data_IF_117904526009
#
_entry.id   IF_117904526009
#
_cell.length_a   1.000
_cell.length_b   1.000
_cell.length_c   1.000
_cell.angle_alpha   90.00
_cell.angle_beta   90.00
_cell.angle_gamma   90.00
#
_symmetry.space_group_name_H-M   'P 1'
#
loop_
_entity.id
_entity.type
_entity.pdbx_description
1 polymer ?
#
# COMPACT_ATOMS: atom_id res chain seq x y z
N UNK A 1 30.93 -11.73 34.17
CA UNK A 1 29.72 -11.00 32.97
C UNK A 1 29.95 -11.62 31.52
N UNK A 2 29.25 -12.93 31.34
CA UNK A 2 29.39 -13.40 30.25
C UNK A 2 28.26 -12.82 29.13
N UNK A 3 29.16 -11.62 28.68
CA UNK A 3 27.97 -11.87 27.26
C UNK A 3 27.59 -12.64 26.56
N UNK A 4 26.01 -13.06 26.64
CA UNK A 4 25.59 -14.13 25.74
C UNK A 4 25.87 -13.04 24.39
N UNK A 5 26.48 -14.16 23.63
CA UNK A 5 26.38 -13.56 22.44
C UNK A 5 25.00 -14.87 21.52
N UNK A 6 23.94 -14.10 21.62
CA UNK A 6 22.48 -14.37 21.20
C UNK A 6 22.93 -14.67 19.36
N UNK A 7 22.87 -15.83 18.80
CA UNK A 7 23.47 -15.83 17.15
C UNK A 7 22.32 -15.06 16.70
N UNK A 8 23.40 -14.28 15.74
CA UNK A 8 22.65 -13.33 14.90
C UNK A 8 21.37 -13.90 14.06
N UNK A 9 20.39 -13.61 14.12
CA UNK A 9 19.01 -14.24 13.14
C UNK A 9 19.11 -13.64 11.45
N UNK A 10 19.22 -14.44 11.09
CA UNK A 10 19.32 -14.22 9.73
C UNK A 10 17.58 -14.91 9.08
N UNK A 11 16.42 -13.47 9.04
CA UNK A 11 15.43 -14.60 8.34
C UNK A 11 15.54 -14.85 6.87
N UNK A 12 16.27 -14.66 5.83
CA UNK A 12 16.59 -14.55 4.84
C UNK A 12 16.81 -16.22 4.78
N UNK A 13 17.96 -16.74 5.48
CA UNK A 13 18.14 -18.22 5.57
C UNK A 13 17.47 -19.54 6.34
N UNK A 14 16.61 -18.78 6.67
CA UNK A 14 15.44 -19.44 7.58
C UNK A 14 14.46 -19.64 6.21
N UNK A 15 14.20 -18.56 5.61
CA UNK A 15 13.54 -18.75 4.59
C UNK A 15 13.86 -19.01 3.20
N UNK A 16 15.37 -19.44 3.13
CA UNK A 16 16.07 -20.23 1.68
C UNK A 16 15.55 -21.74 2.20
N UNK A 17 15.27 -22.11 3.56
CA UNK A 17 15.29 -23.33 3.56
C UNK A 17 14.15 -24.05 3.20
N UNK A 18 12.92 -22.80 3.06
CA UNK A 18 11.01 -22.91 3.23
C UNK A 18 10.72 -23.15 1.71
N UNK A 19 11.11 -24.50 1.06
CA UNK A 19 11.27 -24.06 -0.86
C UNK A 19 10.23 -24.07 -1.27
N UNK A 20 8.60 -24.41 -0.40
CA UNK A 20 7.30 -24.76 -0.70
C UNK A 20 6.88 -23.65 -0.30
N UNK A 21 7.57 -22.49 0.70
CA UNK A 21 6.73 -21.29 1.08
C UNK A 21 5.51 -20.60 0.20
N UNK A 22 4.59 -20.48 0.97
CA UNK A 22 3.50 -19.65 -0.59
C UNK A 22 2.80 -18.60 0.65
N UNK A 23 2.95 -18.39 1.66
CA UNK A 23 2.74 -17.09 2.85
C UNK A 23 3.44 -17.53 3.96
N UNK A 24 4.18 -15.70 3.54
CA UNK A 24 5.41 -15.27 4.70
C UNK A 24 4.94 -14.09 5.67
N UNK A 25 4.32 -14.50 7.11
CA UNK A 25 4.27 -12.87 7.94
C UNK A 25 5.14 -12.94 8.59
N UNK A 26 6.55 -12.17 8.43
CA UNK A 26 7.41 -11.70 9.10
C UNK A 26 7.28 -10.05 10.06
N UNK A 27 7.35 -10.49 11.39
CA UNK A 27 7.49 -9.00 12.43
C UNK A 27 9.37 -8.99 12.83
N UNK A 28 10.08 -7.86 12.61
CA UNK A 28 11.01 -7.36 13.08
C UNK A 28 10.79 -6.86 14.17
N UNK A 29 11.53 -6.93 15.69
CA UNK A 29 13.17 -6.35 15.28
C UNK A 29 14.19 -7.26 14.74
N UNK A 30 14.53 -7.52 13.33
CA UNK A 30 16.02 -7.86 13.26
C UNK A 30 17.27 -6.64 13.79
N UNK A 31 17.30 -6.94 15.13
CA UNK A 31 18.13 -5.61 15.39
C UNK A 31 19.68 -5.70 15.00
N UNK A 32 20.05 -6.86 14.43
CA UNK A 32 21.62 -6.94 13.43
C UNK A 32 21.39 -8.29 12.69
N UNK A 33 20.21 -8.20 12.10
CA UNK A 33 20.14 -9.17 11.05
C UNK A 33 21.96 -9.11 10.37
N UNK A 34 22.33 -10.49 10.62
CA UNK A 34 23.79 -11.49 9.64
C UNK A 34 23.04 -11.54 8.54
N UNK A 35 23.19 -10.61 7.64
CA UNK A 35 22.19 -10.75 5.87
C UNK A 35 23.09 -11.74 5.32
N UNK A 36 22.76 -13.17 5.16
CA UNK A 36 23.79 -13.71 4.19
C UNK A 36 23.99 -12.80 3.27
N UNK A 37 24.85 -12.73 2.43
CA UNK A 37 25.25 -12.07 1.44
C UNK A 37 24.53 -12.76 -0.34
N UNK A 38 24.04 -13.48 -0.01
CA UNK A 38 23.21 -14.23 -1.23
C UNK A 38 22.03 -13.85 -1.41
N UNK A 39 21.58 -14.23 -2.79
CA UNK A 39 20.42 -13.55 -3.30
C UNK A 39 18.96 -14.96 -2.49
N UNK A 40 17.87 -14.78 -2.15
CA UNK A 40 17.07 -15.78 -1.71
C UNK A 40 16.12 -15.61 -3.03
N UNK A 41 15.71 -16.63 -3.49
CA UNK A 41 14.94 -16.74 -4.61
C UNK A 41 13.79 -17.87 -3.53
N UNK A 42 12.23 -17.55 -3.46
CA UNK A 42 11.10 -18.07 -2.81
C UNK A 42 10.04 -17.76 -4.46
N UNK A 43 10.58 -18.96 -4.65
CA UNK A 43 9.79 -19.29 -6.02
C UNK A 43 7.98 -19.42 -6.04
N UNK A 44 7.65 -19.89 -4.95
CA UNK A 44 6.11 -20.15 -4.85
C UNK A 44 5.59 -19.27 -3.60
N UNK A 45 6.33 -18.55 -3.03
CA UNK A 45 6.00 -17.46 -2.00
C UNK A 45 4.57 -16.48 -3.39
N UNK A 46 3.51 -16.60 -2.99
CA UNK A 46 2.35 -15.48 -3.35
C UNK A 46 1.96 -14.26 -2.31
N UNK A 47 2.23 -14.64 -0.79
CA UNK A 47 1.61 -13.46 -0.15
C UNK A 47 2.99 -13.05 1.26
N UNK A 48 3.29 -11.82 1.14
CA UNK A 48 4.36 -11.05 1.71
C UNK A 48 3.66 -10.62 3.17
N UNK A 49 3.69 -10.61 4.10
CA UNK A 49 3.80 -9.34 5.14
C UNK A 49 4.90 -9.43 5.48
N UNK A 50 5.00 -7.98 5.46
CA UNK A 50 6.20 -7.75 6.12
C UNK A 50 6.33 -6.31 7.14
N UNK A 51 6.01 -6.46 8.51
CA UNK A 51 6.08 -5.74 9.61
C UNK A 51 7.49 -5.33 9.98
N UNK A 52 7.82 -3.92 9.26
CA UNK A 52 9.04 -3.12 9.78
C UNK A 52 9.29 -2.88 11.31
N UNK A 53 10.68 -3.16 11.72
CA UNK A 53 11.00 -2.31 12.76
C UNK A 53 11.05 -0.88 13.33
N UNK A 54 10.77 -0.01 14.21
CA UNK A 54 11.34 1.22 14.54
C UNK A 54 12.65 1.75 14.43
N UNK A 55 13.53 0.12 14.42
CA UNK A 55 14.94 0.73 15.44
C UNK A 55 16.08 0.55 13.81
N UNK A 56 15.53 -0.04 13.44
CA UNK A 56 16.68 -0.91 11.95
C UNK A 56 15.90 -0.91 10.59
N UNK A 57 15.42 0.51 10.05
CA UNK A 57 15.50 0.42 8.63
C UNK A 57 16.48 -0.28 7.65
N UNK A 58 17.61 -0.26 7.85
CA UNK A 58 19.10 -1.06 7.53
C UNK A 58 18.39 -2.75 7.13
N UNK A 59 17.52 -2.81 8.02
CA UNK A 59 17.81 -4.53 7.99
C UNK A 59 16.38 -4.77 7.56
N UNK A 60 15.50 -3.90 6.64
CA UNK A 60 14.62 -4.09 6.39
C UNK A 60 14.69 -4.02 4.54
N UNK A 61 15.90 -2.98 4.42
CA UNK A 61 16.48 -2.47 3.25
C UNK A 61 17.64 -3.70 2.57
N UNK A 62 18.22 -4.54 3.61
CA UNK A 62 19.12 -5.43 3.00
C UNK A 62 17.80 -6.02 2.82
N UNK A 63 17.10 -6.73 3.78
CA UNK A 63 16.06 -8.27 3.54
C UNK A 63 15.36 -8.01 1.95
N UNK A 64 15.04 -6.57 1.85
CA UNK A 64 14.16 -6.77 0.52
C UNK A 64 15.20 -6.45 -0.52
N UNK A 65 16.47 -6.01 0.01
CA UNK A 65 17.30 -6.05 -1.81
C UNK A 65 18.25 -7.64 -1.86
N UNK A 66 17.88 -8.66 -1.45
CA UNK A 66 18.26 -10.16 -1.40
C UNK A 66 17.00 -10.93 -1.56
N UNK A 67 16.09 -10.51 -1.47
CA UNK A 67 14.68 -11.13 -1.98
C UNK A 67 14.57 -11.23 -3.05
N UNK A 68 13.88 -11.99 -3.59
CA UNK A 68 12.99 -12.34 -5.03
C UNK A 68 12.38 -13.23 -4.56
N UNK A 69 10.72 -12.62 -5.38
CA UNK A 69 9.80 -13.52 -5.49
C UNK A 69 8.85 -13.26 -5.90
N UNK A 70 8.87 -14.22 -7.50
CA UNK A 70 8.75 -13.85 -8.91
C UNK A 70 6.92 -14.01 -9.08
N UNK A 71 6.50 -14.60 -8.49
CA UNK A 71 5.44 -15.29 -8.18
C UNK A 71 4.75 -14.50 -7.30
N UNK A 72 4.99 -13.38 -6.77
CA UNK A 72 4.37 -12.79 -5.36
C UNK A 72 3.17 -12.11 -5.67
N UNK A 73 2.13 -12.23 -5.14
CA UNK A 73 0.44 -11.63 -5.75
C UNK A 73 0.32 -10.51 -4.30
N UNK A 74 0.28 -10.90 -3.53
CA UNK A 74 0.06 -9.92 -1.92
C UNK A 74 1.51 -9.70 -1.42
N UNK A 75 1.66 -8.17 -1.21
CA UNK A 75 2.81 -7.71 -0.66
C UNK A 75 2.05 -6.67 0.59
N UNK A 76 2.44 -7.09 1.30
CA UNK A 76 1.23 -6.11 2.98
C UNK A 76 2.65 -5.48 3.78
N UNK A 77 3.15 -4.26 3.41
CA UNK A 77 4.07 -3.50 4.65
C UNK A 77 3.63 -2.65 5.62
N UNK A 78 3.96 -2.83 7.03
CA UNK A 78 3.74 -2.49 7.94
C UNK A 78 4.51 -1.66 8.72
N UNK A 79 4.33 -0.33 8.93
CA UNK A 79 5.27 0.86 9.68
C UNK A 79 4.69 1.31 10.74
N UNK A 80 6.04 1.21 11.45
CA UNK A 80 5.74 1.32 13.71
C UNK A 80 5.77 2.94 13.06
N UNK A 81 5.13 3.97 14.19
CA UNK A 81 5.19 5.06 14.68
C UNK A 81 6.92 5.48 14.14
N UNK A 82 6.88 6.67 13.39
CA UNK A 82 8.37 7.22 12.80
C UNK A 82 8.82 6.21 12.14
N UNK A 83 8.61 5.68 11.37
CA UNK A 83 9.75 4.74 10.25
C UNK A 83 10.03 5.71 9.27
N UNK A 84 11.21 5.53 8.59
CA UNK A 84 11.45 5.89 7.34
C UNK A 84 11.13 5.30 6.13
N UNK A 85 10.93 5.74 5.28
CA UNK A 85 10.55 4.87 4.14
C UNK A 85 11.38 5.36 3.09
N UNK A 86 12.30 4.06 2.46
CA UNK A 86 13.29 4.44 1.70
C UNK A 86 12.50 3.93 0.39
N UNK A 87 12.53 4.39 -0.02
CA UNK A 87 11.99 3.49 -1.86
C UNK A 87 13.12 2.51 -2.82
N UNK A 88 13.62 2.97 -2.44
CA UNK A 88 15.32 2.17 -3.35
C UNK A 88 14.97 0.90 -3.03
N UNK A 89 14.69 0.45 -2.06
CA UNK A 89 14.82 -1.24 -1.54
C UNK A 89 13.65 -2.09 -2.06
N UNK A 90 12.42 -1.14 -1.98
CA UNK A 90 10.92 -1.35 -1.99
C UNK A 90 10.92 -1.41 -3.65
N UNK A 91 11.27 -0.51 -4.55
CA UNK A 91 11.34 -0.24 -5.92
C UNK A 91 12.40 -1.63 -6.60
N UNK A 92 13.62 -1.92 -6.06
CA UNK A 92 14.61 -3.01 -6.50
C UNK A 92 13.45 -4.36 -6.04
N UNK A 93 13.00 -4.61 -5.16
CA UNK A 93 12.11 -5.60 -4.33
C UNK A 93 10.86 -5.72 -5.85
N UNK A 94 10.24 -4.87 -6.22
CA UNK A 94 9.30 -4.82 -7.05
C UNK A 94 9.59 -5.32 -8.48
N UNK A 95 10.68 -4.57 -9.09
CA UNK A 95 11.19 -5.22 -10.28
C UNK A 95 11.58 -6.40 -10.10
N UNK A 96 12.12 -7.31 -9.57
CA UNK A 96 12.05 -8.60 -9.04
C UNK A 96 11.09 -9.43 -8.88
N UNK A 97 10.13 -8.68 -8.50
CA UNK A 97 8.76 -9.80 -8.08
C UNK A 97 7.79 -8.85 -8.77
N UNK A 98 7.75 -8.67 -9.92
CA UNK A 98 6.73 -8.23 -11.06
C UNK A 98 5.47 -8.47 -10.81
N UNK A 99 5.23 -9.56 -10.53
CA UNK A 99 3.69 -10.37 -10.85
C UNK A 99 2.26 -9.58 -9.23
N UNK A 100 2.97 -8.67 -8.49
CA UNK A 100 2.24 -7.91 -7.24
C UNK A 100 0.97 -7.31 -8.17
N UNK A 101 -0.16 -7.83 -7.73
CA UNK A 101 -1.85 -7.13 -7.61
C UNK A 101 -2.61 -6.88 -6.60
N UNK A 102 -2.18 -7.30 -5.23
CA UNK A 102 -2.38 -6.66 -4.52
C UNK A 102 -0.81 -5.85 -3.63
N UNK A 103 -1.41 -4.22 -3.22
CA UNK A 103 -0.30 -3.83 -2.37
C UNK A 103 -1.06 -3.13 -1.60
N UNK A 104 -0.87 -3.70 -0.29
CA UNK A 104 -1.53 -2.79 1.60
C UNK A 104 0.20 -2.29 1.95
N UNK A 105 -0.38 -1.16 2.20
CA UNK A 105 0.28 -0.32 3.48
C UNK A 105 0.10 0.45 4.49
N UNK A 106 0.58 -0.34 5.71
CA UNK A 106 -0.39 0.22 7.07
C UNK A 106 0.76 0.65 7.78
N UNK A 107 0.29 1.52 8.68
CA UNK A 107 0.67 2.30 9.67
C UNK A 107 0.98 3.48 9.46
N UNK A 108 2.01 3.87 10.31
CA UNK A 108 2.88 5.47 10.22
C UNK A 108 4.29 6.07 9.61
N UNK A 109 4.03 6.98 8.57
CA UNK A 109 5.21 7.11 8.36
C UNK A 109 5.03 8.71 7.90
N UNK A 110 6.08 9.38 8.97
CA UNK A 110 6.39 10.51 9.02
C UNK A 110 7.34 11.21 7.78
N UNK A 111 7.96 10.26 6.80
CA UNK A 111 8.95 10.64 6.04
C UNK A 111 8.64 10.32 4.34
N UNK A 112 7.39 9.66 4.09
CA UNK A 112 7.15 8.76 3.10
C UNK A 112 7.41 10.77 2.09
N UNK A 113 7.94 10.76 1.15
CA UNK A 113 7.81 11.28 -0.12
C UNK A 113 6.26 11.29 -1.21
N UNK A 114 6.53 11.95 -2.04
CA UNK A 114 5.44 12.07 -3.13
C UNK A 114 6.19 10.97 -3.97
N UNK A 115 7.86 11.10 -4.22
CA UNK A 115 8.13 10.67 -5.58
C UNK A 115 8.06 8.84 -4.70
N UNK A 116 8.46 8.64 -3.60
CA UNK A 116 8.94 7.32 -3.08
C UNK A 116 7.22 6.94 -3.13
N UNK A 117 6.45 7.57 -2.92
CA UNK A 117 4.77 7.03 -3.83
C UNK A 117 4.29 6.69 -5.10
N UNK A 118 5.09 7.52 -5.90
CA UNK A 118 5.12 7.28 -7.17
C UNK A 118 5.56 6.21 -7.66
N UNK A 119 7.46 6.09 -7.53
CA UNK A 119 8.02 4.84 -7.97
C UNK A 119 7.52 3.82 -7.37
N UNK A 120 6.53 3.08 -5.77
CA UNK A 120 6.54 2.32 -5.66
C UNK A 120 4.94 2.14 -6.63
N UNK A 121 4.05 2.97 -6.83
CA UNK A 121 3.06 2.63 -8.22
C UNK A 121 3.19 2.69 -9.41
N UNK A 122 4.47 2.85 -9.76
CA UNK A 122 5.15 3.07 -11.38
C UNK A 122 5.70 1.70 -11.46
N UNK A 123 6.32 0.87 -10.59
CA UNK A 123 6.62 0.00 -10.64
C UNK A 123 6.05 -1.43 -10.02
N UNK A 124 4.97 -1.37 -10.16
CA UNK A 124 3.21 -2.24 -9.76
C UNK A 124 2.27 -1.85 -11.02
N UNK A 125 3.34 -2.32 -12.22
CA UNK A 125 2.08 -2.39 -13.45
C UNK A 125 0.77 -3.54 -13.79
N UNK A 126 1.28 -4.64 -13.00
CA UNK A 126 -0.07 -5.43 -12.60
C UNK A 126 -0.66 -5.41 -11.50
N UNK A 127 -0.61 -3.85 -10.36
CA UNK A 127 -1.50 -3.63 -9.55
C UNK A 127 -3.48 -3.39 -9.83
N UNK A 128 -4.00 -4.19 -9.35
CA UNK A 128 -5.52 -4.08 -9.73
C UNK A 128 -6.07 -4.03 -8.31
N UNK A 129 -5.37 -4.27 -6.76
CA UNK A 129 -5.69 -3.70 -5.76
C UNK A 129 -4.63 -2.87 -4.62
N UNK A 130 -5.56 -1.54 -4.44
CA UNK A 130 -4.28 -0.85 -3.74
C UNK A 130 -5.23 -0.73 -2.26
N UNK A 131 -4.47 -0.94 -1.21
CA UNK A 131 -4.99 -0.50 0.22
C UNK A 131 -3.76 0.41 1.07
N UNK A 132 -4.05 1.48 1.67
CA UNK A 132 -3.28 2.20 2.48
C UNK A 132 -4.06 2.69 3.81
N UNK A 133 -3.56 1.98 4.69
CA UNK A 133 -4.20 2.37 6.58
C UNK A 133 -3.36 3.42 6.94
N UNK A 134 -3.77 4.26 7.19
CA UNK A 134 -2.12 5.31 7.47
C UNK A 134 -2.66 6.53 8.33
N UNK A 135 -1.90 6.92 9.72
CA UNK A 135 -2.70 8.14 10.75
C UNK A 135 -2.13 9.60 9.96
N UNK A 136 -1.51 9.62 8.69
CA UNK A 136 -0.82 10.51 7.98
C UNK A 136 -1.35 10.90 6.84
N UNK A 137 -1.89 12.46 6.83
CA UNK A 137 -3.15 13.51 5.51
C UNK A 137 -2.16 13.41 4.75
N UNK A 138 -0.52 13.38 4.66
CA UNK A 138 -0.06 13.69 3.56
C UNK A 138 0.53 12.87 2.48
N UNK A 139 0.11 11.32 2.96
CA UNK A 139 0.45 10.06 2.17
C UNK A 139 -0.57 9.89 1.32
N UNK A 140 -1.56 10.32 2.15
CA UNK A 140 -2.77 10.00 1.54
C UNK A 140 -3.41 11.01 0.64
N UNK A 141 -2.69 12.23 0.36
CA UNK A 141 -2.66 13.17 -0.39
C UNK A 141 -1.75 13.02 -1.43
N UNK A 142 -0.50 12.29 -1.06
CA UNK A 142 0.04 12.07 -2.63
C UNK A 142 0.23 10.44 -3.59
N UNK A 143 -0.52 9.56 -2.31
CA UNK A 143 -1.30 8.31 -3.32
C UNK A 143 -2.64 9.16 -4.08
N UNK A 144 -3.36 10.07 -3.82
CA UNK A 144 -4.15 10.71 -4.73
C UNK A 144 -3.98 11.89 -6.27
N UNK A 145 -2.84 12.63 -5.49
CA UNK A 145 -2.00 13.50 -6.63
C UNK A 145 -1.40 12.47 -7.55
N UNK A 146 -0.86 11.17 -7.03
CA UNK A 146 -0.12 10.08 -8.08
C UNK A 146 -1.25 9.56 -9.01
N UNK A 147 -1.86 8.77 -8.23
CA UNK A 147 -3.21 8.36 -8.96
C UNK A 147 -3.88 8.99 -10.27
N UNK A 148 -4.57 10.61 -9.65
CA UNK A 148 -5.04 11.57 -10.17
C UNK A 148 -3.99 11.60 -12.22
N UNK A 149 -4.97 11.62 -12.87
CA UNK A 149 -5.18 11.84 -14.23
C UNK A 149 -4.62 13.44 -14.33
N UNK A 150 -3.65 14.09 -13.59
CA UNK A 150 -3.22 15.39 -14.37
C UNK A 150 -3.04 15.40 -15.52
N UNK A 151 -3.36 16.53 -16.26
CA UNK A 151 -4.02 16.08 -17.44
C UNK A 151 -2.71 16.73 -18.69
N UNK A 152 -1.02 16.39 -18.16
CA UNK A 152 0.06 16.76 -18.55
C UNK A 152 0.95 15.40 -18.34
N UNK A 153 0.51 14.26 -17.65
CA UNK A 153 1.66 13.34 -17.44
C UNK A 153 1.02 12.20 -18.41
N UNK A 154 1.80 11.74 -19.46
CA UNK A 154 1.99 10.93 -20.45
C UNK A 154 1.96 9.03 -20.24
N UNK A 155 2.22 9.20 -18.76
CA UNK A 155 1.63 7.94 -18.68
C UNK A 155 0.79 7.50 -16.98
N UNK A 156 -0.06 6.81 -17.25
CA UNK A 156 -1.01 6.31 -16.29
C UNK A 156 -0.52 5.10 -15.12
N UNK A 157 -0.34 6.02 -14.05
CA UNK A 157 0.37 5.23 -13.47
C UNK A 157 -0.73 3.83 -12.38
N UNK A 158 0.10 2.69 -12.24
CA UNK A 158 -1.29 1.43 -11.78
C UNK A 158 -2.29 1.55 -12.70
N UNK A 159 -2.80 0.94 -14.25
CA UNK A 159 -3.30 1.30 -15.44
C UNK A 159 -4.15 -0.12 -14.99
N UNK A 160 -3.97 -1.02 -14.35
CA UNK A 160 -5.03 -2.25 -14.01
C UNK A 160 -5.60 -2.11 -12.33
N UNK A 161 -5.69 -0.86 -11.73
CA UNK A 161 -5.87 -0.89 -10.39
C UNK A 161 -7.54 -0.69 -10.75
N UNK A 162 -8.29 -1.57 -10.05
CA UNK A 162 -9.64 -1.78 -9.79
C UNK A 162 -10.34 -1.36 -8.43
N UNK A 163 -9.17 -2.07 -7.35
CA UNK A 163 -9.61 -1.72 -5.99
C UNK A 163 -9.10 -0.70 -5.06
N UNK A 164 -9.92 0.33 -4.96
CA UNK A 164 -9.03 1.20 -4.08
C UNK A 164 -9.54 1.31 -2.61
N UNK A 165 -8.63 0.97 -1.22
CA UNK A 165 -9.33 1.01 0.27
C UNK A 165 -8.10 2.10 0.83
N UNK A 166 -8.61 3.39 1.09
CA UNK A 166 -8.28 4.11 1.86
C UNK A 166 -8.50 4.43 3.34
N UNK A 167 -7.88 3.92 4.42
CA UNK A 167 -8.21 4.37 5.80
C UNK A 167 -7.44 4.89 6.27
N UNK A 168 -8.15 6.59 6.53
CA UNK A 168 -6.87 7.39 7.75
C UNK A 168 -7.60 8.08 8.79
N UNK A 169 -6.58 8.52 9.71
CA UNK A 169 -6.81 9.08 10.92
C UNK A 169 -7.60 10.59 10.71
N UNK A 170 -7.17 11.25 9.93
CA UNK A 170 -7.57 12.96 9.66
C UNK A 170 -8.15 12.79 8.42
N UNK A 171 -9.31 12.26 7.39
CA UNK A 171 -9.33 12.82 5.93
C UNK A 171 -9.74 13.90 6.18
N UNK A 172 -8.49 15.24 5.56
CA UNK A 172 -9.46 16.89 5.80
C UNK A 172 -10.19 16.58 4.85
N UNK A 173 -11.73 16.92 5.71
CA UNK A 173 -12.80 16.58 4.92
C UNK A 173 -13.19 18.05 4.04
N UNK A 174 -12.82 17.53 2.49
CA UNK A 174 -13.48 18.45 1.27
C UNK A 174 -14.09 16.90 0.51
N UNK A 175 -15.48 17.73 0.44
CA UNK A 175 -16.49 16.47 -0.15
C UNK A 175 -15.32 16.72 -1.79
N UNK A 176 -15.40 17.67 -1.91
CA UNK A 176 -14.37 18.01 -2.99
C UNK A 176 -13.45 16.85 -3.34
N UNK A 177 -12.76 16.75 -2.40
CA UNK A 177 -11.22 15.73 -2.16
C UNK A 177 -12.10 14.31 -2.55
N UNK A 178 -12.74 13.95 -1.95
CA UNK A 178 -13.74 12.51 -2.23
C UNK A 178 -13.68 12.61 -3.53
N UNK A 179 -14.38 13.41 -3.98
CA UNK A 179 -14.93 13.87 -5.19
C UNK A 179 -13.64 14.03 -6.36
N UNK A 180 -13.46 14.45 -6.46
CA UNK A 180 -12.04 14.30 -7.03
C UNK A 180 -10.94 13.05 -7.02
N UNK A 181 -11.20 12.09 -6.10
CA UNK A 181 -10.37 10.92 -6.21
C UNK A 181 -11.11 10.15 -6.71
N UNK A 182 -12.72 10.14 -6.93
CA UNK A 182 -13.83 9.62 -7.42
C UNK A 182 -14.04 9.55 -9.00
N UNK A 183 -13.51 11.01 -9.46
CA UNK A 183 -13.93 11.54 -11.01
C UNK A 183 -12.27 11.23 -11.67
N UNK A 184 -11.35 10.96 -10.65
CA UNK A 184 -10.09 10.83 -11.41
C UNK A 184 -10.04 9.45 -12.29
N UNK A 185 -10.67 8.51 -11.70
CA UNK A 185 -10.61 7.03 -12.57
C UNK A 185 -12.11 6.12 -12.80
N UNK A 186 -12.89 7.33 -12.45
CA UNK A 186 -14.27 6.67 -12.69
C UNK A 186 -15.08 7.47 -14.58
N UNK A 187 -15.75 6.64 -15.68
CA UNK A 187 -15.64 7.09 -16.62
C UNK A 187 -16.84 6.34 -17.06
N UNK A 188 -17.85 7.12 -17.83
CA UNK A 188 -19.07 6.27 -18.25
C UNK A 188 -18.68 4.82 -19.28
N UNK A 189 -19.02 3.87 -19.87
CA UNK A 189 -19.28 3.16 -20.27
C UNK A 189 -18.36 3.34 -22.00
N UNK A 190 -19.11 4.39 -22.72
CA UNK A 190 -18.60 5.07 -23.77
C UNK A 190 -17.19 6.13 -23.91
N UNK A 191 -16.77 6.30 -22.40
CA UNK A 191 -15.27 7.05 -22.51
C UNK A 191 -13.97 5.69 -22.05
N UNK A 192 -14.68 4.22 -21.59
CA UNK A 192 -13.40 3.23 -21.10
C UNK A 192 -12.62 2.89 -22.13
N UNK A 193 -12.62 3.22 -23.39
CA UNK A 193 -11.36 3.02 -24.55
C UNK A 193 -10.38 4.14 -24.67
N UNK A 194 -11.05 5.20 -23.99
CA UNK A 194 -10.18 6.43 -24.47
C UNK A 194 -8.88 7.11 -23.45
N UNK A 195 -8.82 6.28 -22.15
CA UNK A 195 -7.96 6.47 -21.01
C UNK A 195 -7.04 5.49 -20.98
N UNK A 196 -7.03 4.52 -21.29
CA UNK A 196 -5.68 3.13 -21.09
C UNK A 196 -5.71 2.75 -20.24
N UNK A 197 -6.81 2.86 -19.39
CA UNK A 197 -6.49 2.74 -17.53
C UNK A 197 -7.92 1.48 -17.41
N UNK A 198 -7.79 0.63 -16.47
CA UNK A 198 -9.15 0.09 -15.37
C UNK A 198 -9.95 1.41 -14.84
N UNK A 199 -11.27 1.17 -15.73
CA UNK A 199 -12.43 1.84 -14.39
C UNK A 199 -11.91 1.21 -13.06
N UNK A 200 -12.43 1.79 -12.12
CA UNK A 200 -12.40 1.61 -10.76
C UNK A 200 -13.89 1.14 -10.44
N UNK A 201 -14.28 -0.35 -9.74
CA UNK A 201 -14.97 -0.83 -9.65
C UNK A 201 -15.43 -1.21 -8.35
N UNK A 202 -14.31 -0.54 -7.34
CA UNK A 202 -14.25 -0.91 -5.74
C UNK A 202 -13.69 1.09 -5.48
N UNK A 203 -14.61 1.68 -4.39
CA UNK A 203 -13.70 2.25 -3.68
C UNK A 203 -14.40 2.47 -2.14
N UNK A 204 -12.77 2.68 -1.44
CA UNK A 204 -13.50 2.29 0.01
C UNK A 204 -12.49 3.45 0.72
N UNK A 205 -13.66 4.55 1.26
CA UNK A 205 -12.61 5.30 2.23
C UNK A 205 -13.18 5.14 3.78
N UNK A 206 -12.21 5.48 4.46
CA UNK A 206 -12.71 4.95 5.88
C UNK A 206 -12.22 5.94 6.50
N UNK A 207 -12.75 6.59 7.35
CA UNK A 207 -12.14 7.36 9.06
C UNK A 207 -11.93 6.86 9.79
N UNK A 208 -10.49 6.99 10.41
CA UNK A 208 -10.42 6.06 11.43
C UNK A 208 -9.74 6.93 12.63
N UNK A 209 -11.64 7.28 13.71
CA UNK A 209 -11.36 7.82 14.60
C UNK A 209 -10.96 7.07 16.16
N UNK A 210 -10.36 8.10 16.75
CA UNK A 210 -9.95 7.71 18.17
C UNK A 210 -11.23 8.03 19.12
N UNK A 211 -12.06 9.15 18.99
CA UNK A 211 -13.10 9.10 19.55
C UNK A 211 -14.22 9.13 18.34
N UNK A 212 -15.34 8.65 19.10
CA UNK A 212 -16.76 8.29 18.38
C UNK A 212 -17.37 9.39 17.80
N UNK A 213 -16.47 10.64 16.87
CA UNK A 213 -17.65 11.55 17.05
C UNK A 213 -18.63 11.00 15.63
N UNK A 214 -19.55 11.55 15.72
CA UNK A 214 -20.47 10.77 14.41
C UNK A 214 -21.03 11.19 13.33
N UNK A 215 -19.61 12.57 12.92
CA UNK A 215 -19.88 13.71 11.36
C UNK A 215 -18.82 13.37 10.95
N UNK A 216 -19.32 11.99 9.77
CA UNK A 216 -18.80 12.27 8.74
C UNK A 216 -19.75 12.43 7.88
N UNK A 217 -20.00 13.76 7.81
CA UNK A 217 -21.48 14.57 7.20
C UNK A 217 -21.16 14.04 5.64
N UNK A 218 -21.58 13.23 5.00
CA UNK A 218 -21.29 12.99 3.09
C UNK A 218 -22.89 14.19 3.47
N UNK A 219 -22.52 15.16 2.63
CA UNK A 219 -23.52 16.42 1.97
C UNK A 219 -24.29 15.51 1.00
N UNK A 220 -25.25 16.15 1.02
CA UNK A 220 -26.71 15.46 -0.21
C UNK A 220 -26.05 15.17 -1.48
N UNK A 221 -25.14 16.60 -1.78
CA UNK A 221 -24.70 16.41 -3.35
C UNK A 221 -23.42 15.29 -3.65
N UNK A 222 -22.50 14.94 -2.53
CA UNK A 222 -21.66 13.96 -2.96
C UNK A 222 -22.75 12.34 -2.98
N UNK A 223 -23.81 12.53 -1.76
CA UNK A 223 -24.61 11.04 -1.77
C UNK A 223 -25.61 10.70 -2.62
N UNK A 224 -26.01 11.56 -3.39
CA UNK A 224 -26.70 11.71 -4.85
C UNK A 224 -25.82 11.38 -6.06
N UNK A 225 -24.39 11.89 -5.70
CA UNK A 225 -23.24 11.30 -6.68
C UNK A 225 -23.16 10.07 -6.55
N UNK A 226 -22.68 9.45 -5.49
CA UNK A 226 -22.47 8.32 -4.76
C UNK A 226 -23.68 7.29 -5.53
N UNK A 227 -25.10 7.65 -5.05
CA UNK A 227 -26.02 6.50 -5.47
C UNK A 227 -26.10 6.45 -7.04
N UNK A 228 -25.94 7.66 -7.61
CA UNK A 228 -25.56 7.52 -8.64
C UNK A 228 -24.68 6.22 -9.66
N UNK A 229 -23.51 6.37 -8.93
CA UNK A 229 -22.38 6.07 -9.16
C UNK A 229 -22.43 4.78 -9.24
N UNK A 230 -23.05 4.16 -7.82
CA UNK A 230 -23.23 2.83 -7.61
C UNK A 230 -24.15 2.16 -8.14
N UNK A 231 -25.41 2.83 -9.37
CA UNK A 231 -26.00 2.10 -10.06
C UNK A 231 -25.38 2.18 -11.21
N UNK A 232 -24.48 2.94 -11.35
CA UNK A 232 -23.65 3.04 -12.75
C UNK A 232 -22.20 1.78 -12.57
N UNK A 233 -22.48 1.09 -11.40
CA UNK A 233 -21.57 0.04 -11.60
C UNK A 233 -20.60 -0.17 -10.04
N UNK A 234 -19.68 1.46 -10.27
CA UNK A 234 -18.51 1.55 -8.98
C UNK A 234 -19.46 1.32 -7.56
N UNK A 235 -18.65 0.80 -6.87
CA UNK A 235 -19.38 -0.04 -4.81
C UNK A 235 -18.02 1.31 -4.43
N UNK A 236 -18.98 2.75 -3.96
CA UNK A 236 -18.69 3.29 -3.54
C UNK A 236 -19.03 2.91 -1.69
N UNK A 237 -18.26 2.94 -1.06
CA UNK A 237 -18.52 3.10 0.72
C UNK A 237 -17.43 4.08 1.12
N UNK A 238 -18.11 4.69 1.64
CA UNK A 238 -17.58 5.81 2.73
C UNK A 238 -17.71 5.84 4.42
N UNK A 239 -17.06 5.67 5.51
CA UNK A 239 -17.79 4.99 6.71
C UNK A 239 -16.52 5.47 7.77
N UNK A 240 -16.72 5.49 8.86
CA UNK A 240 -16.17 5.75 10.32
C UNK A 240 -16.13 4.20 10.88
N UNK A 241 -14.59 3.97 10.91
CA UNK A 241 -14.07 2.72 11.72
C UNK A 241 -13.29 3.08 13.46
N UNK A 242 -13.06 1.82 13.93
CA UNK A 242 -12.55 2.50 15.12
C UNK A 242 -11.13 2.03 15.43
N UNK A 243 -9.98 3.00 15.55
CA UNK A 243 -8.86 2.74 15.53
C UNK A 243 -8.52 1.08 15.96
N UNK A 244 -9.14 0.81 16.97
CA UNK A 244 -9.32 -0.66 17.69
C UNK A 244 -9.57 -1.50 16.28
N UNK A 245 -10.21 -1.39 15.38
CA UNK A 245 -10.57 -2.42 14.19
C UNK A 245 -9.51 -2.60 13.37
N UNK A 246 -8.13 -2.04 13.94
CA UNK A 246 -6.96 -2.64 12.56
C UNK A 246 -5.62 -3.52 13.58
N UNK A 247 -6.26 -4.17 15.18
CA UNK A 247 -5.45 -4.75 15.25
C UNK A 247 -5.25 -5.92 15.16
#
# INVERSE_FOLDING_TARGET
MVASSRSAFDPLELLAQCKNLVRAHLVAPWDNPSVSSYPVVLSHLRSLCLRIAMRSPHATVLFLNYLTAPVLDELHLVFPSNSTWDESPITAFQLRSPSITTLKISGYTSDMTFEAVKAALLNAPLLTHLSIVCCDTWLLKYVLDALSLSGDESHILVPRLHILTLKCSQFRKSEDTVRGIIDSRWWPDDELSMHGAARWSRVNLTELSECSSPEFGIGPELRDKMETLQQSGLDVNIGVASLLDLE
#
